data_IF_887071983176
#
_entry.id   IF_887071983176
#
_cell.length_a   1.000
_cell.length_b   1.000
_cell.length_c   1.000
_cell.angle_alpha   90.00
_cell.angle_beta   90.00
_cell.angle_gamma   90.00
#
_symmetry.space_group_name_H-M   'P 1'
#
loop_
_entity.id
_entity.type
_entity.pdbx_description
1 polymer ?
#
# COMPACT_ATOMS: atom_id res chain seq x y z
N UNK A 1 16.44 -26.81 -0.25
CA UNK A 1 16.09 -25.79 -1.39
C UNK A 1 14.66 -25.65 -0.38
N UNK A 2 14.18 -24.58 -0.44
CA UNK A 2 12.85 -23.37 -0.02
C UNK A 2 12.60 -22.19 -0.90
N UNK A 3 11.42 -22.06 -1.58
CA UNK A 3 10.13 -22.21 -1.83
C UNK A 3 9.56 -21.43 -3.35
N UNK A 4 8.83 -21.84 -3.97
CA UNK A 4 8.89 -21.51 -5.47
C UNK A 4 7.49 -20.49 -4.94
N UNK A 5 7.64 -19.11 -4.80
CA UNK A 5 6.65 -18.13 -4.33
C UNK A 5 6.85 -16.61 -4.34
N UNK A 6 6.67 -16.23 -6.07
CA UNK A 6 7.35 -15.10 -5.90
C UNK A 6 6.13 -14.16 -5.43
N UNK A 7 6.17 -14.46 -4.23
CA UNK A 7 5.39 -13.21 -3.12
C UNK A 7 5.47 -11.98 -3.16
N UNK A 8 5.10 -11.67 -4.56
CA UNK A 8 5.00 -9.92 -4.21
C UNK A 8 6.58 -9.07 -3.66
N UNK A 9 7.53 -8.92 -4.57
CA UNK A 9 8.69 -8.22 -3.39
C UNK A 9 8.41 -7.00 -3.87
N UNK A 10 7.68 -6.45 -2.85
CA UNK A 10 8.27 -4.90 -3.26
C UNK A 10 9.91 -4.61 -2.60
N UNK A 11 10.17 -3.82 -3.44
CA UNK A 11 11.68 -3.50 -3.41
C UNK A 11 12.03 -2.70 -1.98
N UNK A 12 11.19 -1.84 -1.55
CA UNK A 12 11.02 -1.09 -0.42
C UNK A 12 10.42 -0.99 1.04
N UNK A 13 10.24 -2.72 0.94
CA UNK A 13 9.13 -3.19 2.47
C UNK A 13 8.20 -4.33 2.35
N UNK A 14 7.84 -4.76 3.22
CA UNK A 14 6.83 -5.80 3.29
C UNK A 14 5.78 -5.10 2.39
N UNK A 15 5.02 -5.58 1.10
CA UNK A 15 3.80 -5.79 0.54
C UNK A 15 2.89 -4.55 1.38
N UNK A 16 1.64 -4.10 1.15
CA UNK A 16 0.90 -3.71 2.04
C UNK A 16 -0.91 -4.31 1.35
N UNK A 17 -1.71 -4.69 2.28
CA UNK A 17 -2.83 -5.06 2.04
C UNK A 17 -3.61 -3.74 1.97
N UNK A 18 -4.22 -3.39 1.03
CA UNK A 18 -5.53 -1.93 1.14
C UNK A 18 -6.46 -2.10 0.84
N UNK A 19 -7.42 -1.51 1.22
CA UNK A 19 -8.82 -1.91 1.09
C UNK A 19 -9.42 -0.73 0.10
N UNK A 20 -9.08 -0.05 -0.20
CA UNK A 20 -9.27 1.06 -1.04
C UNK A 20 -7.99 1.33 -1.64
N UNK A 21 -7.67 1.43 -2.71
CA UNK A 21 -6.51 2.36 -3.84
C UNK A 21 -7.13 3.57 -4.75
N UNK A 22 -6.68 4.92 -4.38
CA UNK A 22 -6.66 6.09 -5.20
C UNK A 22 -5.67 6.38 -6.13
N UNK A 23 -5.78 6.91 -6.98
CA UNK A 23 -4.93 7.40 -7.88
C UNK A 23 -4.69 8.96 -7.15
N UNK A 24 -3.16 9.10 -6.97
CA UNK A 24 -2.22 10.01 -6.53
C UNK A 24 -3.19 11.42 -6.84
N UNK A 25 -3.54 11.75 -7.96
CA UNK A 25 -3.82 12.45 -8.92
C UNK A 25 -5.77 12.60 -8.86
N UNK A 26 -6.35 11.56 -8.11
CA UNK A 26 -7.61 11.80 -7.95
C UNK A 26 -8.27 13.07 -7.28
N UNK A 27 -9.76 13.45 -7.49
CA UNK A 27 -10.00 14.24 -6.74
C UNK A 27 -9.80 13.84 -5.14
N UNK A 28 -10.51 12.70 -5.14
CA UNK A 28 -10.44 12.01 -3.56
C UNK A 28 -9.61 12.14 -2.84
N UNK A 29 -8.19 11.29 -3.62
CA UNK A 29 -6.75 11.49 -2.94
C UNK A 29 -6.33 13.16 -2.20
N UNK A 30 -6.52 14.04 -3.08
CA UNK A 30 -6.46 15.62 -2.42
C UNK A 30 -7.38 15.82 -1.51
N UNK A 31 -9.03 15.36 -1.68
CA UNK A 31 -9.75 15.92 -0.64
C UNK A 31 -8.72 14.94 0.72
N UNK A 32 -8.75 13.48 0.73
CA UNK A 32 -8.18 12.92 2.16
C UNK A 32 -6.70 13.33 2.28
N UNK A 33 -6.19 13.75 1.39
CA UNK A 33 -4.52 14.71 2.05
C UNK A 33 -4.77 15.54 2.86
N UNK A 34 -5.58 16.49 2.11
CA UNK A 34 -6.08 17.73 2.78
C UNK A 34 -6.60 18.20 4.15
N UNK A 35 -7.20 16.82 4.28
CA UNK A 35 -7.81 16.37 5.54
C UNK A 35 -6.65 15.92 7.00
N UNK A 36 -5.89 14.97 6.37
CA UNK A 36 -4.57 14.75 7.40
C UNK A 36 -3.64 16.23 7.20
N UNK A 37 -3.57 16.70 6.39
CA UNK A 37 -2.67 17.96 6.14
C UNK A 37 -1.02 17.06 5.37
N UNK A 38 -1.62 16.31 4.27
CA UNK A 38 -0.28 15.74 3.43
C UNK A 38 -0.53 16.40 2.39
N UNK A 39 1.15 16.55 2.20
CA UNK A 39 1.61 17.24 0.97
C UNK A 39 1.76 16.33 -0.19
N UNK A 40 1.24 15.91 -1.33
CA UNK A 40 0.76 14.80 -2.29
C UNK A 40 1.63 15.40 -3.55
N UNK A 41 2.21 17.19 -3.30
CA UNK A 41 2.81 17.26 -4.20
C UNK A 41 4.44 16.71 -4.25
N UNK A 42 4.76 15.35 -5.63
CA UNK A 42 5.68 14.63 -5.70
C UNK A 42 5.62 13.72 -5.39
N UNK A 43 4.54 13.00 -4.51
CA UNK A 43 3.80 11.41 -4.86
C UNK A 43 3.37 10.94 -6.03
N UNK A 44 4.20 9.90 -6.59
CA UNK A 44 3.92 9.24 -8.01
C UNK A 44 3.50 7.79 -7.76
N UNK A 45 2.34 7.67 -8.19
CA UNK A 45 1.56 6.71 -7.73
C UNK A 45 0.06 6.27 -7.15
N UNK A 46 -0.19 5.54 -6.61
CA UNK A 46 -1.40 5.70 -5.95
C UNK A 46 -1.69 5.51 -4.30
N UNK A 47 -2.67 5.82 -3.70
CA UNK A 47 -2.92 6.04 -2.28
C UNK A 47 -3.66 4.91 -1.89
N UNK A 48 -3.33 4.24 -0.87
CA UNK A 48 -4.19 2.92 -0.28
C UNK A 48 -4.31 3.83 1.30
N UNK A 49 -5.58 2.93 1.18
CA UNK A 49 -6.23 3.69 2.93
C UNK A 49 -7.38 2.48 3.18
N UNK A 50 -6.57 2.51 4.62
CA UNK A 50 -6.57 1.87 5.78
C UNK A 50 -5.77 0.42 5.30
N UNK A 51 -4.81 0.42 5.13
CA UNK A 51 -3.93 -0.53 4.87
C UNK A 51 -3.15 -0.95 6.18
N UNK A 52 -3.27 -2.36 6.08
CA UNK A 52 -2.37 -3.56 6.94
C UNK A 52 -0.78 -3.92 6.49
N UNK A 53 0.03 -3.94 7.00
CA UNK A 53 1.48 -4.31 6.51
C UNK A 53 1.45 -6.43 6.44
N UNK A 54 1.26 -6.59 4.93
CA UNK A 54 1.92 -7.77 5.05
C UNK A 54 2.91 -8.38 5.33
N UNK A 55 3.08 -8.63 6.56
CA UNK A 55 5.07 -9.07 7.02
C UNK A 55 4.81 -10.70 6.61
N UNK A 56 5.60 -11.06 6.44
CA UNK A 56 6.39 -12.60 5.97
C UNK A 56 6.62 -13.61 7.54
N UNK A 57 5.71 -13.09 8.39
CA UNK A 57 6.21 -14.22 9.57
C UNK A 57 4.57 -15.02 9.26
N UNK A 58 4.26 -15.94 9.04
CA UNK A 58 3.11 -16.50 8.77
C UNK A 58 2.66 -17.23 7.54
N UNK A 59 3.18 -18.32 6.72
CA UNK A 59 2.46 -19.07 5.67
C UNK A 59 0.78 -18.87 6.04
N UNK A 60 0.36 -18.53 5.08
CA UNK A 60 -1.50 -18.59 4.97
C UNK A 60 -1.86 -18.29 3.90
N UNK A 61 -2.38 -18.40 3.24
CA UNK A 61 -3.16 -18.04 1.59
C UNK A 61 -4.52 -17.25 2.22
N UNK A 62 -4.50 -15.99 2.57
CA UNK A 62 -5.36 -14.90 2.70
C UNK A 62 -4.82 -14.07 3.42
N UNK A 63 -3.31 -13.25 2.81
CA UNK A 63 -3.03 -11.68 3.64
C UNK A 63 -3.69 -10.72 3.18
N UNK A 64 -4.10 -11.07 1.86
CA UNK A 64 -5.16 -9.71 1.78
C UNK A 64 -6.33 -10.29 1.51
N UNK A 65 -7.46 -9.98 1.37
CA UNK A 65 -8.78 -10.02 0.77
C UNK A 65 -9.25 -8.88 0.00
N UNK A 66 -8.50 -7.55 -0.08
CA UNK A 66 -8.46 -6.54 -0.90
C UNK A 66 -7.60 -6.47 -2.01
N UNK A 67 -6.94 -5.29 -2.59
CA UNK A 67 -5.46 -5.33 -3.26
C UNK A 67 -4.73 -5.44 -2.90
N UNK A 68 -4.02 -6.20 -3.23
CA UNK A 68 -2.36 -6.49 -2.78
C UNK A 68 -1.25 -5.18 -3.08
N UNK A 69 -0.79 -4.48 -3.06
CA UNK A 69 0.37 -2.94 -3.43
C UNK A 69 1.71 -2.91 -2.52
N UNK A 70 2.16 -2.56 -3.29
CA UNK A 70 3.58 -2.25 -2.45
C UNK A 70 4.02 -0.75 -2.20
N UNK A 71 3.76 0.30 -0.66
CA UNK A 71 3.62 1.15 -1.30
C UNK A 71 4.79 1.57 -0.63
N UNK A 72 5.62 2.90 -0.57
CA UNK A 72 6.78 3.70 0.09
C UNK A 72 6.54 3.93 1.15
N UNK A 73 5.86 4.55 1.56
CA UNK A 73 5.37 5.46 2.73
C UNK A 73 3.92 4.66 3.68
N UNK A 74 4.51 4.62 4.86
CA UNK A 74 3.37 4.24 5.74
C UNK A 74 3.59 4.83 7.03
N UNK A 75 3.30 6.09 6.87
CA UNK A 75 3.27 7.13 8.02
C UNK A 75 2.20 7.59 8.78
N UNK A 76 0.59 7.03 8.44
CA UNK A 76 -0.61 7.28 9.03
C UNK A 76 -1.16 6.12 9.83
N UNK A 77 -0.47 5.29 10.73
CA UNK A 77 -0.39 4.28 11.07
C UNK A 77 -1.64 3.30 9.93
N UNK A 78 -1.03 3.11 8.78
CA UNK A 78 -1.47 2.25 8.53
C UNK A 78 -3.18 2.79 7.54
N UNK A 79 -3.65 4.24 8.20
CA UNK A 79 -4.75 4.75 7.73
C UNK A 79 -4.54 4.98 6.36
N UNK A 80 -3.54 5.91 5.90
CA UNK A 80 -3.02 5.87 4.78
C UNK A 80 -1.90 5.68 4.19
N UNK A 81 -1.53 5.00 3.29
CA UNK A 81 -0.02 5.10 2.76
C UNK A 81 -0.19 5.17 1.48
N UNK A 82 1.24 5.63 1.07
CA UNK A 82 1.15 6.27 -0.13
C UNK A 82 2.51 6.07 -1.30
N UNK A 83 2.63 6.42 -2.26
CA UNK A 83 3.48 6.00 -3.37
C UNK A 83 3.38 4.18 -3.78
N UNK A 84 2.27 4.02 -3.45
CA UNK A 84 1.42 2.62 -4.00
C UNK A 84 1.36 1.97 -5.10
N UNK A 85 2.16 1.03 -5.72
CA UNK A 85 2.03 0.08 -6.77
C UNK A 85 0.97 -1.05 -7.11
N UNK A 86 0.68 -1.62 -7.79
CA UNK A 86 0.14 -3.14 -7.51
C UNK A 86 1.52 -3.92 -7.73
N UNK A 87 1.24 -4.77 -6.74
CA UNK A 87 1.45 -6.38 -6.78
C UNK A 87 1.46 -7.28 -7.53
N UNK A 88 2.75 -7.58 -8.29
CA UNK A 88 2.58 -8.75 -9.53
C UNK A 88 2.51 -10.01 -9.23
#
# INVERSE_FOLDING_TARGET
TPIPGTSGQCNTGPAQCCNSVYQSQSAESALIASIVGLNLQGITGSIGTQCSPISAVGVGSNQCSQQPVCCENNNYNGLIVVGCSPVN
#
